data_IF_783917524470
#
_entry.id   IF_783917524470
#
_cell.length_a   1.000
_cell.length_b   1.000
_cell.length_c   1.000
_cell.angle_alpha   90.00
_cell.angle_beta   90.00
_cell.angle_gamma   90.00
#
_symmetry.space_group_name_H-M   'P 1'
#
loop_
_entity.id
_entity.type
_entity.pdbx_description
1 polymer ?
#
# COMPACT_ATOMS: atom_id res chain seq x y z
N UNK A 1 20.90 17.93 37.14
CA UNK A 1 21.19 18.90 37.54
C UNK A 1 19.80 19.66 38.29
N UNK A 2 18.59 19.93 37.08
CA UNK A 2 17.58 20.55 37.59
C UNK A 2 16.58 19.24 38.62
N UNK A 3 16.35 18.11 38.79
CA UNK A 3 15.65 17.05 39.58
C UNK A 3 16.61 17.10 40.86
N UNK A 4 17.63 17.46 40.57
CA UNK A 4 18.57 17.59 42.65
C UNK A 4 18.53 18.66 42.87
N UNK A 5 18.65 19.58 41.83
CA UNK A 5 18.15 20.81 42.43
C UNK A 5 16.67 20.94 43.14
N UNK A 6 16.06 20.55 42.81
CA UNK A 6 14.09 20.28 43.12
C UNK A 6 14.52 19.43 44.18
N UNK A 7 15.18 18.82 44.49
CA UNK A 7 14.90 17.99 45.59
C UNK A 7 15.60 18.25 47.00
N UNK A 8 16.93 19.07 47.04
CA UNK A 8 17.84 19.92 47.67
C UNK A 8 17.05 21.26 48.21
N UNK A 9 16.54 21.43 47.57
CA UNK A 9 15.21 23.05 47.52
C UNK A 9 13.79 22.32 48.38
N UNK A 10 13.42 21.74 48.13
CA UNK A 10 12.25 21.03 48.45
C UNK A 10 10.85 21.56 47.60
N UNK A 11 11.62 21.59 45.92
CA UNK A 11 10.23 21.80 45.25
C UNK A 11 9.71 20.71 44.59
N UNK A 12 8.70 20.87 44.54
CA UNK A 12 7.90 19.43 44.20
C UNK A 12 8.01 19.83 42.37
N UNK A 13 8.50 18.39 42.31
CA UNK A 13 8.61 18.15 40.58
C UNK A 13 7.09 17.58 39.97
N UNK A 14 6.46 18.00 39.27
CA UNK A 14 5.75 17.19 38.29
C UNK A 14 6.07 16.58 37.33
N UNK A 15 5.68 15.56 37.48
CA UNK A 15 6.40 14.86 35.61
C UNK A 15 5.40 13.79 35.31
N UNK A 16 4.83 13.92 34.20
CA UNK A 16 3.68 13.75 33.48
C UNK A 16 4.23 12.38 32.63
N UNK A 17 3.30 11.65 32.33
CA UNK A 17 4.01 10.84 31.04
C UNK A 17 4.15 11.04 29.93
N UNK A 18 4.02 12.05 29.32
CA UNK A 18 5.02 12.76 28.30
C UNK A 18 6.06 12.62 28.43
N UNK A 19 6.09 12.89 29.28
CA UNK A 19 8.66 12.77 29.06
C UNK A 19 8.83 11.45 28.88
N UNK A 20 7.66 10.42 29.33
CA UNK A 20 8.27 9.08 28.92
C UNK A 20 7.66 8.68 27.82
N UNK A 21 6.48 8.99 27.17
CA UNK A 21 5.69 9.21 25.66
C UNK A 21 6.70 9.56 24.65
N UNK A 22 7.08 10.89 24.56
CA UNK A 22 7.88 11.45 23.48
C UNK A 22 9.13 10.79 23.52
N UNK A 23 9.40 10.29 24.36
CA UNK A 23 11.12 9.44 24.19
C UNK A 23 10.43 7.94 23.24
N UNK A 24 9.61 7.68 23.81
CA UNK A 24 9.15 5.93 22.99
C UNK A 24 8.51 6.53 21.54
N UNK A 25 7.91 7.95 21.25
CA UNK A 25 7.54 7.89 20.15
C UNK A 25 8.46 8.42 19.08
N UNK A 26 9.51 8.73 19.42
CA UNK A 26 11.13 9.07 19.17
C UNK A 26 11.75 8.01 18.86
N UNK A 27 12.23 7.07 19.68
CA UNK A 27 12.06 5.77 19.40
C UNK A 27 11.78 4.87 18.11
N UNK A 28 10.05 4.94 17.95
CA UNK A 28 9.55 4.50 17.30
C UNK A 28 9.14 4.81 15.73
N UNK A 29 9.57 6.16 15.87
CA UNK A 29 9.32 7.06 14.48
C UNK A 29 10.69 6.45 13.88
N UNK A 30 11.89 6.73 14.77
CA UNK A 30 13.29 6.25 14.27
C UNK A 30 13.57 5.03 13.88
N UNK A 31 12.87 4.29 14.62
CA UNK A 31 12.95 2.61 14.27
C UNK A 31 11.98 2.29 12.89
N UNK A 32 11.02 2.69 12.77
CA UNK A 32 9.94 3.11 11.64
C UNK A 32 10.89 2.65 10.42
N UNK A 33 11.10 4.51 10.65
CA UNK A 33 11.73 4.80 9.12
C UNK A 33 12.97 4.49 8.82
N UNK A 34 14.34 3.35 9.83
CA UNK A 34 15.04 2.26 9.13
C UNK A 34 14.43 1.52 8.44
N UNK A 35 13.24 0.67 9.19
CA UNK A 35 12.60 0.02 9.00
C UNK A 35 12.42 -0.44 7.53
N UNK A 36 11.47 0.54 7.12
CA UNK A 36 11.11 1.08 5.87
C UNK A 36 12.05 1.18 4.61
N UNK A 37 12.86 2.12 5.09
CA UNK A 37 14.07 2.37 4.42
C UNK A 37 14.87 0.94 4.04
N UNK A 38 15.36 0.70 4.95
CA UNK A 38 16.22 -0.34 4.73
C UNK A 38 15.59 -1.47 4.48
N UNK A 39 14.35 -2.06 4.69
CA UNK A 39 13.71 -3.57 4.26
C UNK A 39 12.40 -3.31 4.09
N UNK A 40 11.73 -2.56 4.02
CA UNK A 40 10.36 -2.53 3.75
C UNK A 40 10.02 -1.67 1.92
N UNK A 41 10.54 -1.10 1.66
CA UNK A 41 11.19 -0.40 0.44
C UNK A 41 11.10 -1.20 -0.54
N UNK A 42 12.98 -1.79 -0.45
CA UNK A 42 13.29 -2.70 -1.16
C UNK A 42 12.17 -4.22 -1.61
N UNK A 43 11.90 -4.64 -0.42
CA UNK A 43 11.03 -5.78 -0.50
C UNK A 43 9.72 -5.61 -1.67
N UNK A 44 9.15 -4.13 -1.21
CA UNK A 44 7.96 -3.98 -1.64
C UNK A 44 8.11 -3.80 -3.14
N UNK A 45 9.14 -2.88 -3.52
CA UNK A 45 9.46 -2.63 -5.20
C UNK A 45 9.84 -4.01 -6.12
N UNK A 46 10.33 -5.21 -4.86
CA UNK A 46 10.69 -6.71 -5.53
C UNK A 46 9.62 -7.65 -5.99
N UNK A 47 8.58 -7.32 -4.56
CA UNK A 47 7.38 -7.94 -4.86
C UNK A 47 6.45 -7.41 -5.83
N UNK A 48 6.29 -6.21 -6.04
CA UNK A 48 5.57 -5.16 -6.68
C UNK A 48 5.64 -5.80 -8.46
N UNK A 49 7.05 -5.77 -8.49
CA UNK A 49 7.49 -6.58 -9.85
C UNK A 49 7.42 -7.96 -10.42
N UNK A 50 7.11 -8.92 -9.07
CA UNK A 50 7.26 -10.20 -9.54
C UNK A 50 5.71 -10.57 -9.78
N UNK A 51 4.64 -9.78 -8.69
CA UNK A 51 3.21 -9.78 -9.08
C UNK A 51 2.44 -9.19 -10.29
N UNK A 52 3.34 -7.76 -10.75
CA UNK A 52 2.69 -7.10 -11.96
C UNK A 52 3.15 -8.69 -13.23
N UNK A 53 4.59 -8.92 -13.15
CA UNK A 53 4.80 -10.04 -14.19
C UNK A 53 3.61 -11.08 -14.19
N UNK A 54 3.19 -11.70 -12.67
CA UNK A 54 2.49 -12.69 -12.85
C UNK A 54 1.30 -12.56 -12.91
N UNK A 55 0.78 -10.99 -13.30
CA UNK A 55 -0.54 -10.34 -13.27
C UNK A 55 -0.93 -10.69 -14.68
N UNK A 56 0.52 -10.21 -15.81
CA UNK A 56 0.33 -10.12 -16.84
C UNK A 56 0.13 -11.77 -17.73
N UNK A 57 0.79 -12.52 -17.44
CA UNK A 57 1.09 -13.93 -17.51
C UNK A 57 -0.58 -14.58 -17.28
N UNK A 58 -0.99 -13.83 -16.06
CA UNK A 58 -2.80 -14.43 -15.97
C UNK A 58 -3.60 -13.80 -17.08
N UNK A 59 -3.30 -12.79 -17.20
CA UNK A 59 -3.99 -11.49 -18.23
C UNK A 59 -3.86 -12.85 -19.76
N UNK A 60 -2.97 -12.85 -20.07
CA UNK A 60 -2.75 -13.36 -21.26
C UNK A 60 -3.65 -14.59 -21.43
N UNK A 61 -3.25 -15.86 -20.55
CA UNK A 61 -3.90 -16.66 -20.37
C UNK A 61 -5.73 -16.57 -20.43
N UNK A 62 -6.37 -15.24 -19.63
CA UNK A 62 -7.37 -15.40 -19.45
C UNK A 62 -7.95 -14.89 -20.41
N UNK A 63 -7.30 -14.01 -21.77
CA UNK A 63 -7.99 -12.90 -22.55
C UNK A 63 -8.93 -13.74 -23.29
N UNK A 64 -10.07 -12.93 -23.60
CA UNK A 64 -11.05 -13.45 -23.82
C UNK A 64 -12.20 -14.90 -22.88
N UNK A 65 -12.24 -14.58 -21.96
CA UNK A 65 -13.17 -14.87 -20.26
C UNK A 65 -13.52 -13.85 -20.21
N UNK A 66 -14.06 -14.48 -18.97
CA UNK A 66 -15.32 -13.91 -18.16
C UNK A 66 -14.04 -13.29 -17.40
N UNK A 67 -13.07 -13.71 -16.77
CA UNK A 67 -12.08 -13.37 -16.15
C UNK A 67 -11.11 -12.34 -16.69
N UNK A 68 -11.18 -11.97 -17.69
CA UNK A 68 -10.18 -11.20 -18.94
C UNK A 68 -10.37 -9.56 -18.04
N UNK A 69 -11.36 -9.10 -17.42
CA UNK A 69 -11.62 -7.81 -16.86
C UNK A 69 -10.82 -7.94 -15.53
N UNK A 70 -11.03 -8.94 -14.65
CA UNK A 70 -10.23 -9.04 -13.17
C UNK A 70 -9.11 -9.20 -13.34
N UNK A 71 -8.51 -9.97 -14.49
CA UNK A 71 -6.92 -9.71 -14.58
C UNK A 71 -6.17 -9.12 -15.28
N UNK A 72 -7.29 -7.78 -16.06
CA UNK A 72 -6.63 -6.39 -16.50
C UNK A 72 -6.52 -5.46 -15.44
N UNK A 73 -8.03 -5.66 -14.41
CA UNK A 73 -7.63 -4.57 -13.32
C UNK A 73 -6.24 -5.07 -12.52
N UNK A 74 -5.85 -6.28 -12.25
CA UNK A 74 -4.74 -6.71 -11.24
C UNK A 74 -3.31 -6.22 -12.47
N UNK A 75 -3.29 -5.84 -13.31
CA UNK A 75 -2.04 -5.60 -14.31
C UNK A 75 -2.02 -4.50 -13.98
N UNK A 76 -3.04 -3.61 -13.81
CA UNK A 76 -3.37 -2.44 -13.83
C UNK A 76 -2.84 -1.95 -12.15
N UNK A 77 -3.68 -2.54 -11.64
CA UNK A 77 -3.27 -2.41 -10.01
C UNK A 77 -1.86 -2.58 -9.68
N UNK A 78 -1.10 -3.51 -9.68
CA UNK A 78 0.41 -3.58 -9.83
C UNK A 78 1.37 -2.59 -10.75
N UNK A 79 0.78 -2.05 -11.80
CA UNK A 79 1.20 -1.17 -12.39
C UNK A 79 1.60 0.01 -11.95
N UNK A 80 0.04 0.63 -11.58
CA UNK A 80 0.67 2.35 -10.75
C UNK A 80 1.25 2.10 -9.40
N UNK A 81 1.31 1.03 -8.70
CA UNK A 81 2.07 0.80 -7.56
C UNK A 81 3.59 0.76 -8.08
N UNK A 82 3.90 -0.05 -9.44
CA UNK A 82 4.97 -0.46 -9.98
C UNK A 82 5.52 1.07 -9.85
N UNK A 83 4.67 2.01 -11.00
CA UNK A 83 5.08 3.10 -11.08
C UNK A 83 5.31 4.34 -10.03
N UNK A 84 4.86 4.07 -9.13
CA UNK A 84 4.90 4.81 -8.17
C UNK A 84 6.27 4.68 -7.12
N UNK A 85 6.86 3.39 -7.02
CA UNK A 85 8.04 3.15 -6.69
C UNK A 85 9.14 3.39 -7.43
N UNK A 86 9.29 3.15 -9.16
CA UNK A 86 10.38 3.23 -9.97
C UNK A 86 9.07 3.84 -10.86
N UNK A 87 9.73 5.49 -11.14
CA UNK A 87 8.94 6.31 -12.28
C UNK A 87 10.06 5.51 -13.53
N UNK A 88 10.93 5.17 -13.57
CA UNK A 88 11.09 4.19 -15.38
C UNK A 88 10.32 2.75 -15.44
N UNK A 89 9.68 2.53 -14.45
CA UNK A 89 8.83 1.25 -14.42
C UNK A 89 8.18 1.11 -16.03
N UNK A 90 7.66 0.29 -16.81
CA UNK A 90 7.06 0.41 -17.76
C UNK A 90 5.40 -0.09 -17.53
N UNK A 91 4.56 0.74 -17.93
CA UNK A 91 3.43 0.62 -17.96
C UNK A 91 2.42 -0.19 -18.95
N UNK A 92 2.22 -1.63 -18.75
CA UNK A 92 1.58 -2.44 -20.03
C UNK A 92 0.35 -1.86 -20.71
N UNK A 93 0.97 -1.91 -21.83
CA UNK A 93 0.03 -0.95 -23.10
C UNK A 93 -1.75 -1.40 -22.48
N UNK A 94 -2.09 -2.65 -22.41
CA UNK A 94 -3.49 -2.43 -22.27
C UNK A 94 -4.09 -1.92 -21.02
N UNK A 95 -3.27 -1.34 -19.98
CA UNK A 95 -3.83 -0.63 -18.66
C UNK A 95 -3.28 0.93 -18.48
N UNK A 96 -2.17 1.42 -20.20
CA UNK A 96 -1.70 2.35 -19.95
C UNK A 96 -2.59 3.81 -19.72
N UNK A 97 -4.09 3.59 -20.20
CA UNK A 97 -4.79 4.80 -20.65
C UNK A 97 -5.25 5.43 -19.01
N UNK A 98 -5.87 3.87 -18.21
CA UNK A 98 -6.10 4.00 -16.90
C UNK A 98 -5.02 3.87 -15.59
N UNK A 99 -3.75 3.56 -16.19
CA UNK A 99 -2.61 3.61 -14.79
C UNK A 99 -2.52 4.99 -15.13
N UNK A 100 -2.34 5.74 -15.87
CA UNK A 100 -1.73 7.15 -16.00
C UNK A 100 -2.95 8.46 -15.70
N UNK A 101 -4.16 7.64 -15.75
CA UNK A 101 -5.31 8.40 -14.94
C UNK A 101 -5.23 8.37 -13.73
N UNK A 102 -5.11 6.92 -13.00
CA UNK A 102 -4.63 6.95 -11.23
C UNK A 102 -4.18 7.81 -10.91
N UNK A 103 -2.45 7.59 -11.51
CA UNK A 103 -1.39 8.69 -11.43
C UNK A 103 -1.19 10.22 -11.38
N UNK A 104 -1.99 10.37 -12.46
CA UNK A 104 -2.43 11.92 -12.25
C UNK A 104 -3.33 12.30 -11.13
N UNK A 105 -4.51 11.20 -10.67
CA UNK A 105 -4.79 11.65 -10.05
C UNK A 105 -4.33 11.86 -7.93
N UNK A 106 -3.59 10.51 -7.91
CA UNK A 106 -2.92 10.33 -6.94
C UNK A 106 -2.13 11.97 -6.53
N UNK A 107 -1.25 12.00 -8.16
CA UNK A 107 -0.06 13.59 -7.76
C UNK A 107 -1.16 14.74 -7.67
N UNK A 108 -2.46 14.77 -8.24
CA UNK A 108 -3.25 15.93 -8.23
C UNK A 108 -3.89 15.97 -6.89
N UNK A 109 -3.99 15.04 -6.00
CA UNK A 109 -4.43 14.54 -4.79
C UNK A 109 -6.01 15.32 -4.72
N UNK A 110 -6.82 14.65 -5.69
CA UNK A 110 -8.32 15.66 -5.75
C UNK A 110 -9.10 15.06 -4.85
N UNK A 111 -9.42 14.87 -3.99
CA UNK A 111 -10.24 14.49 -3.09
C UNK A 111 -10.50 13.01 -3.40
N UNK A 112 -11.97 12.92 -3.39
CA UNK A 112 -12.59 11.57 -3.44
C UNK A 112 -13.39 11.82 -4.75
N UNK A 113 -13.04 10.78 -5.87
CA UNK A 113 -13.49 10.53 -7.07
C UNK A 113 -13.46 9.07 -7.28
N UNK A 114 -14.31 8.31 -8.24
CA UNK A 114 -14.20 7.20 -8.52
C UNK A 114 -12.48 6.47 -9.30
N UNK A 115 -12.19 5.03 -9.15
CA UNK A 115 -10.90 4.88 -9.15
C UNK A 115 -11.29 4.81 -10.76
N UNK A 116 -10.72 5.13 -11.72
CA UNK A 116 -10.72 4.48 -13.70
C UNK A 116 -9.86 3.21 -13.50
N UNK A 117 -9.52 2.68 -12.66
CA UNK A 117 -8.47 1.40 -12.44
C UNK A 117 -10.02 0.35 -12.24
N UNK A 118 -10.43 0.43 -11.30
CA UNK A 118 -10.87 -0.41 -9.71
C UNK A 118 -12.65 -0.58 -10.87
N UNK A 119 -13.10 0.50 -11.48
CA UNK A 119 -14.12 0.63 -12.15
C UNK A 119 -14.03 0.23 -13.89
N UNK A 120 -13.06 -0.13 -13.96
CA UNK A 120 -12.67 -0.26 -15.48
C UNK A 120 -14.03 -1.58 -16.04
N UNK A 121 -14.22 -0.87 -17.30
CA UNK A 121 -15.94 -1.17 -17.99
C UNK A 121 -16.97 -0.98 -17.26
N UNK A 122 -17.06 -0.25 -16.38
CA UNK A 122 -18.34 -0.03 -15.55
C UNK A 122 -18.84 -1.20 -14.87
N UNK A 123 -17.74 -2.23 -14.00
CA UNK A 123 -17.43 -3.31 -13.48
C UNK A 123 -17.90 -2.99 -11.89
N UNK A 124 -17.49 -2.07 -11.06
CA UNK A 124 -18.46 -1.67 -10.33
C UNK A 124 -19.60 -1.81 -9.84
N UNK A 125 -20.31 -2.64 -10.45
CA UNK A 125 -21.75 -3.25 -10.36
C UNK A 125 -22.78 -2.43 -10.17
N UNK A 126 -23.13 -1.08 -10.45
CA UNK A 126 -24.01 0.07 -9.45
C UNK A 126 -23.10 0.74 -8.50
N UNK A 127 -22.32 0.06 -7.85
CA UNK A 127 -21.23 0.71 -6.19
C UNK A 127 -19.86 1.28 -6.54
N UNK A 128 -19.45 2.06 -7.38
CA UNK A 128 -18.57 2.27 -7.74
C UNK A 128 -17.15 2.58 -6.91
N UNK A 129 -16.07 2.11 -6.56
CA UNK A 129 -15.08 2.07 -5.66
C UNK A 129 -14.54 3.36 -5.67
N UNK A 130 -15.09 4.54 -4.53
CA UNK A 130 -14.52 6.14 -4.59
C UNK A 130 -13.47 5.74 -3.78
N UNK A 131 -12.28 6.32 -3.93
CA UNK A 131 -10.46 6.57 -3.53
C UNK A 131 -10.50 7.85 -3.41
N UNK A 132 -9.55 8.11 -1.96
CA UNK A 132 -9.37 9.76 -1.48
C UNK A 132 -8.41 9.70 -1.95
N UNK A 133 -7.90 10.67 -3.07
CA UNK A 133 -6.71 11.00 -3.18
C UNK A 133 -6.07 11.79 -2.58
N UNK A 134 -6.74 12.35 -1.73
CA UNK A 134 -6.20 13.63 -0.58
C UNK A 134 -5.24 13.07 0.32
N UNK A 135 -5.04 11.42 0.43
CA UNK A 135 -4.65 10.63 1.43
C UNK A 135 -3.09 10.31 0.70
N UNK A 136 -3.04 10.59 -0.31
CA UNK A 136 -1.55 10.11 -1.10
C UNK A 136 -0.23 11.41 -0.89
N UNK A 137 -1.08 12.40 0.00
CA UNK A 137 0.21 13.49 0.57
C UNK A 137 1.19 12.93 1.34
N UNK A 138 2.48 12.97 0.76
CA UNK A 138 3.62 12.24 2.10
C UNK A 138 3.77 13.32 3.42
N UNK A 139 3.56 13.21 5.09
CA UNK A 139 3.54 13.92 5.86
C UNK A 139 4.63 12.97 6.54
N UNK A 140 4.71 13.79 7.37
CA UNK A 140 5.81 13.82 8.63
C UNK A 140 7.47 12.79 8.00
N UNK A 141 7.89 12.36 8.58
CA UNK A 141 9.36 11.67 7.86
C UNK A 141 9.07 11.26 6.50
N UNK A 142 7.64 10.67 6.11
CA UNK A 142 8.11 10.28 4.87
C UNK A 142 8.40 11.75 3.45
N UNK A 143 8.32 12.80 4.33
CA UNK A 143 8.43 13.78 3.13
C UNK A 143 10.45 13.55 3.14
N UNK A 144 10.66 13.39 3.89
CA UNK A 144 12.67 13.41 4.06
C UNK A 144 12.99 12.71 2.45
N UNK A 145 12.73 11.77 1.85
CA UNK A 145 13.38 11.12 0.74
C UNK A 145 12.77 11.25 -0.40
N UNK A 146 13.29 11.33 -1.51
CA UNK A 146 11.99 10.53 -2.47
C UNK A 146 11.46 9.01 -2.93
N UNK A 147 12.47 8.02 -1.85
CA UNK A 147 12.26 6.68 -1.68
C UNK A 147 11.37 6.52 -0.99
N UNK A 148 10.94 7.60 0.69
CA UNK A 148 10.18 7.37 1.48
C UNK A 148 8.69 8.00 1.17
N UNK A 149 8.74 9.10 -0.02
CA UNK A 149 7.42 9.40 -0.62
C UNK A 149 6.50 8.52 -1.59
N UNK A 150 8.00 7.92 -2.80
CA UNK A 150 7.46 6.73 -3.11
C UNK A 150 6.82 5.91 -2.64
N UNK A 151 7.63 5.01 -1.30
CA UNK A 151 7.01 3.97 -0.37
C UNK A 151 5.83 4.27 -0.05
N UNK A 152 5.36 5.29 0.76
CA UNK A 152 4.25 5.53 1.21
C UNK A 152 3.11 6.00 0.07
N UNK A 153 3.52 6.25 -0.77
CA UNK A 153 2.72 6.23 -1.86
C UNK A 153 1.46 5.49 -2.31
N UNK A 154 2.71 4.33 -2.44
CA UNK A 154 2.43 2.87 -3.12
C UNK A 154 1.93 2.04 -2.50
N UNK A 155 2.22 2.25 -0.60
CA UNK A 155 1.99 1.62 0.15
C UNK A 155 -0.18 2.02 0.92
N UNK A 156 0.01 3.44 0.35
CA UNK A 156 -1.72 3.75 0.63
C UNK A 156 -2.11 3.09 -0.75
N UNK A 157 -1.67 3.10 -1.49
CA UNK A 157 -2.71 2.43 -2.56
C UNK A 157 -2.79 0.94 -2.46
N UNK A 158 -1.77 0.46 -1.89
CA UNK A 158 -1.81 -0.94 -1.49
C UNK A 158 -3.23 -1.15 -0.19
N UNK A 159 -2.86 -0.39 0.56
CA UNK A 159 -3.93 -0.32 1.85
C UNK A 159 -5.39 0.22 1.89
N UNK A 160 -5.80 1.03 1.12
CA UNK A 160 -6.59 1.57 0.99
C UNK A 160 -7.87 0.43 -0.56
N UNK A 161 -7.14 0.58 -1.46
CA UNK A 161 -7.74 -0.42 -2.34
C UNK A 161 -8.33 -1.28 -2.10
N UNK A 162 -9.78 -1.74 -1.83
CA UNK A 162 -10.19 -3.29 -1.26
C UNK A 162 -10.93 -3.83 -2.49
N UNK A 163 -11.05 -5.27 -2.11
CA UNK A 163 -11.44 -5.86 -3.39
C UNK A 163 -12.74 -5.95 -2.51
N UNK A 164 -14.24 -5.91 -2.80
CA UNK A 164 -15.50 -5.97 -1.92
C UNK A 164 -15.75 -7.41 -2.18
N UNK A 165 -16.40 -7.94 -1.65
CA UNK A 165 -16.93 -10.09 -1.76
C UNK A 165 -18.23 -9.85 -2.25
N UNK A 166 -18.92 -8.30 -2.55
CA UNK A 166 -20.14 -7.70 -2.88
C UNK A 166 -19.85 -8.33 -4.61
N UNK A 167 -19.24 -7.45 -5.07
CA UNK A 167 -18.50 -7.28 -6.53
C UNK A 167 -18.12 -8.78 -6.99
N UNK A 168 -18.24 -9.33 -7.81
CA UNK A 168 -17.89 -11.14 -8.61
C UNK A 168 -16.41 -10.49 -9.18
N UNK A 169 -16.31 -9.28 -9.65
CA UNK A 169 -15.18 -8.92 -10.60
C UNK A 169 -14.21 -8.90 -9.95
N UNK A 170 -14.26 -8.40 -8.46
CA UNK A 170 -13.42 -7.76 -7.87
C UNK A 170 -12.64 -8.82 -6.53
N UNK A 171 -14.04 -9.99 -6.92
CA UNK A 171 -13.87 -11.48 -5.91
C UNK A 171 -12.84 -12.52 -7.19
N UNK A 172 -12.93 -12.08 -8.18
CA UNK A 172 -12.44 -12.93 -9.59
C UNK A 172 -10.60 -12.09 -8.88
N UNK A 173 -10.61 -10.65 -8.78
CA UNK A 173 -9.36 -10.10 -8.97
C UNK A 173 -8.65 -10.58 -7.67
N UNK A 174 -9.26 -10.66 -6.84
CA UNK A 174 -8.43 -11.10 -5.56
C UNK A 174 -8.18 -12.36 -5.48
N UNK A 175 -9.17 -13.47 -5.87
CA UNK A 175 -8.35 -14.95 -6.00
C UNK A 175 -7.25 -15.04 -7.04
N UNK A 176 -7.08 -14.27 -8.22
CA UNK A 176 -6.19 -14.26 -9.32
C UNK A 176 -4.38 -13.63 -8.43
N UNK A 177 -5.07 -13.21 -7.31
CA UNK A 177 -3.69 -12.02 -6.53
C UNK A 177 -3.45 -13.08 -5.63
N UNK A 178 -4.10 -13.68 -5.19
CA UNK A 178 -3.83 -15.22 -4.20
C UNK A 178 -3.19 -16.03 -5.08
N UNK A 179 -3.78 -16.32 -6.40
CA UNK A 179 -2.85 -17.41 -7.13
C UNK A 179 -1.42 -16.94 -7.84
N UNK A 180 -1.12 -15.37 -7.68
CA UNK A 180 0.01 -14.97 -8.10
C UNK A 180 0.56 -14.68 -6.87
N UNK A 181 0.20 -15.00 -5.69
CA UNK A 181 1.15 -14.99 -3.94
C UNK A 181 1.51 -16.11 -4.04
N UNK A 182 0.72 -17.66 -4.59
CA UNK A 182 1.48 -18.79 -4.36
C UNK A 182 2.42 -19.37 -5.47
N UNK A 183 2.66 -17.96 -6.44
CA UNK A 183 3.48 -18.90 -7.24
C UNK A 183 5.55 -17.83 -6.25
N UNK A 184 5.92 -19.13 -6.87
CA UNK A 184 7.76 -18.56 -6.06
C UNK A 184 7.70 -18.45 -5.11
N UNK A 185 8.63 -17.18 -4.58
CA UNK A 185 8.58 -17.01 -3.19
C UNK A 185 7.63 -15.56 -3.31
N UNK A 186 6.39 -15.40 -4.07
CA UNK A 186 6.16 -13.90 -3.38
C UNK A 186 4.84 -14.06 -2.05
N UNK A 187 4.78 -15.24 -1.50
CA UNK A 187 4.11 -15.43 -0.82
C UNK A 187 4.97 -15.11 0.64
N UNK A 188 6.26 -15.07 0.51
CA UNK A 188 7.01 -15.29 1.67
C UNK A 188 7.43 -13.70 1.76
N UNK A 189 7.78 -13.17 0.34
CA UNK A 189 8.07 -11.41 0.75
C UNK A 189 6.60 -10.91 0.79
N UNK A 190 5.19 -11.14 0.88
CA UNK A 190 4.28 -10.56 1.01
C UNK A 190 4.31 -10.54 2.39
N UNK A 191 4.49 -12.33 3.15
CA UNK A 191 4.34 -12.34 4.43
C UNK A 191 5.16 -11.18 5.28
N UNK A 192 6.67 -11.13 5.22
CA UNK A 192 7.22 -10.19 5.85
C UNK A 192 7.13 -9.00 6.23
N UNK A 193 6.67 -8.33 4.49
CA UNK A 193 6.10 -7.26 5.07
C UNK A 193 4.47 -6.97 5.93
N UNK A 194 3.61 -7.87 5.76
CA UNK A 194 2.32 -7.84 6.27
C UNK A 194 2.40 -8.23 7.75
N UNK A 195 3.65 -9.25 8.40
CA UNK A 195 4.29 -9.15 9.57
C UNK A 195 4.28 -7.59 10.10
N UNK A 196 5.48 -7.61 9.58
CA UNK A 196 5.90 -6.36 9.80
C UNK A 196 5.55 -4.99 10.20
N UNK A 197 4.32 -4.95 9.02
CA UNK A 197 3.32 -4.15 8.65
C UNK A 197 2.60 -4.08 10.24
N UNK A 198 1.63 -5.20 10.45
CA UNK A 198 0.95 -5.40 10.94
C UNK A 198 1.53 -5.44 12.56
N UNK A 199 2.44 -5.41 12.95
CA UNK A 199 3.52 -5.33 14.47
C UNK A 199 3.33 -3.73 14.56
N UNK A 200 3.13 -3.10 13.50
CA UNK A 200 3.54 -1.73 13.78
C UNK A 200 2.29 -0.53 13.98
N UNK A 201 1.54 -1.24 12.83
CA UNK A 201 -0.01 -0.49 12.77
C UNK A 201 -1.58 -1.38 13.45
N UNK A 202 -1.35 -2.73 13.11
CA UNK A 202 -2.29 -3.52 13.61
C UNK A 202 -2.80 -4.61 12.16
N UNK A 203 -3.17 -5.31 12.45
CA UNK A 203 -3.73 -6.15 11.68
C UNK A 203 -4.86 -5.56 10.45
N UNK A 204 -5.38 -6.11 9.23
CA UNK A 204 -5.58 -5.59 8.11
C UNK A 204 -7.36 -5.75 8.59
N UNK A 205 -8.37 -4.81 8.67
CA UNK A 205 -9.83 -5.01 8.65
C UNK A 205 -10.70 -6.49 7.42
N UNK A 206 -9.70 -5.55 6.18
CA UNK A 206 -9.67 -6.94 4.67
C UNK A 206 -9.69 -7.93 4.81
N UNK A 207 -10.28 -8.53 3.90
CA UNK A 207 -9.52 -10.40 3.57
C UNK A 207 -8.34 -10.09 3.08
N UNK A 208 -7.62 -10.67 3.59
CA UNK A 208 -5.85 -11.43 3.28
C UNK A 208 -6.00 -12.44 2.26
N UNK A 209 -5.00 -12.83 1.74
CA UNK A 209 -3.92 -14.05 1.28
C UNK A 209 -4.94 -15.14 2.44
N UNK A 210 -4.38 -14.87 3.78
CA UNK A 210 -5.03 -16.32 4.65
C UNK A 210 -6.87 -16.29 4.87
N UNK A 211 -7.40 -15.47 4.31
CA UNK A 211 -9.16 -15.31 4.30
C UNK A 211 -9.24 -16.18 2.60
N UNK A 212 -8.64 -16.33 2.04
CA UNK A 212 -9.25 -16.54 0.40
C UNK A 212 -8.31 -17.93 -0.01
N UNK A 213 -7.78 -18.59 0.60
CA UNK A 213 -6.73 -19.61 0.35
C UNK A 213 -7.97 -20.53 0.81
#
# INVERSE_FOLDING_TARGET
MLYEGNKFRKIPSFITTDSVLHNYHLFFDHLLRVVETEKLAPELADLTKAMLSQSQSQYEILKGTDWENAARRNVGFFAVAGKLLDPNMPIPPIVKNEAEKELALIESHQGVVVSPLMDIDGSGGGDPLLEDYSQYIPRGHYERTDLLKAYFKSMMWYGRLTFHSKNENETKSALLITLALDKENNRQKWEQIYTTTSFFVGKSDDSTYYQLK
#
